data_IF_534966525744
#
_entry.id   IF_534966525744
#
_cell.length_a   1.000
_cell.length_b   1.000
_cell.length_c   1.000
_cell.angle_alpha   90.00
_cell.angle_beta   90.00
_cell.angle_gamma   90.00
#
_symmetry.space_group_name_H-M   'P 1'
#
loop_
_entity.id
_entity.type
_entity.pdbx_description
1 polymer ?
#
# COMPACT_ATOMS: atom_id res chain seq x y z
N UNK A 1 8.86 -2.09 -10.93
CA UNK A 1 9.00 -0.12 -11.43
C UNK A 1 10.29 -0.23 -11.13
N UNK A 2 10.67 1.02 -11.51
CA UNK A 2 12.20 1.84 -11.19
C UNK A 2 11.87 3.22 -10.95
N UNK A 3 12.71 4.03 -10.50
CA UNK A 3 12.49 5.40 -10.04
C UNK A 3 12.25 6.19 -11.19
N UNK A 4 13.62 6.01 -11.99
CA UNK A 4 14.04 6.56 -13.86
C UNK A 4 12.69 6.41 -14.24
N UNK A 5 11.68 6.79 -14.71
CA UNK A 5 10.69 7.01 -15.48
C UNK A 5 10.88 7.40 -16.96
N UNK A 6 10.07 7.92 -18.30
CA UNK A 6 10.43 8.32 -19.37
C UNK A 6 11.24 9.53 -19.52
N UNK A 7 12.42 9.10 -20.30
CA UNK A 7 14.07 10.41 -20.72
C UNK A 7 14.29 11.05 -19.52
N UNK A 8 14.44 9.23 -18.42
CA UNK A 8 15.54 9.45 -17.04
C UNK A 8 14.55 10.52 -15.82
N UNK A 9 13.50 11.01 -16.21
CA UNK A 9 12.02 11.89 -15.19
C UNK A 9 12.24 10.86 -14.04
N UNK A 10 11.90 11.43 -12.70
CA UNK A 10 11.35 10.76 -11.49
C UNK A 10 10.04 10.30 -12.09
N UNK A 11 9.65 9.41 -11.70
CA UNK A 11 7.95 8.63 -12.13
C UNK A 11 7.14 9.05 -10.99
N UNK A 12 7.20 9.60 -10.08
CA UNK A 12 6.00 10.39 -9.16
C UNK A 12 5.85 11.54 -9.91
N UNK A 13 6.99 12.16 -10.64
CA UNK A 13 6.63 13.58 -11.17
C UNK A 13 6.16 13.19 -12.66
N UNK A 14 6.26 12.35 -13.07
CA UNK A 14 5.05 12.16 -14.38
C UNK A 14 4.38 11.50 -14.16
N UNK A 15 4.41 10.16 -13.37
CA UNK A 15 3.23 9.48 -12.66
C UNK A 15 1.57 9.84 -12.40
N UNK A 16 1.99 10.71 -10.96
CA UNK A 16 1.17 11.47 -10.10
C UNK A 16 0.52 12.39 -10.43
N UNK A 17 0.03 12.26 -11.42
CA UNK A 17 -0.56 14.13 -12.09
C UNK A 17 -2.23 13.96 -12.29
N UNK A 18 -2.80 15.42 -11.66
CA UNK A 18 -4.41 15.73 -12.12
C UNK A 18 -5.12 14.93 -13.19
N UNK A 19 -4.00 15.22 -14.36
CA UNK A 19 -4.59 14.61 -15.36
C UNK A 19 -4.90 13.22 -15.42
N UNK A 20 -3.65 12.88 -15.19
CA UNK A 20 -3.67 10.85 -14.88
C UNK A 20 -4.72 10.48 -14.07
N UNK A 21 -4.95 11.17 -12.77
CA UNK A 21 -5.74 11.02 -12.04
C UNK A 21 -7.30 11.42 -12.35
N UNK A 22 -7.32 12.06 -13.50
CA UNK A 22 -8.99 12.14 -13.48
C UNK A 22 -9.08 11.37 -14.52
N UNK A 23 -8.34 10.66 -15.92
CA UNK A 23 -8.41 9.94 -16.30
C UNK A 23 -8.55 8.69 -16.05
N UNK A 24 -7.54 8.06 -14.68
CA UNK A 24 -7.87 7.11 -14.27
C UNK A 24 -9.26 6.85 -13.88
N UNK A 25 -10.03 7.99 -12.99
CA UNK A 25 -11.33 7.87 -12.71
C UNK A 25 -12.48 7.91 -13.73
N UNK A 26 -11.96 7.78 -14.91
CA UNK A 26 -13.09 7.94 -15.91
C UNK A 26 -13.34 6.72 -16.70
N UNK A 27 -11.98 6.30 -17.19
CA UNK A 27 -11.83 4.81 -17.60
C UNK A 27 -12.01 3.52 -17.16
N UNK A 28 -12.87 2.71 -17.77
CA UNK A 28 -13.08 1.55 -16.76
C UNK A 28 -11.90 0.69 -16.32
N UNK A 29 -11.36 -0.05 -15.19
CA UNK A 29 -10.40 -0.22 -14.73
C UNK A 29 -10.21 -1.59 -15.23
N UNK A 30 -10.43 -2.13 -16.41
CA UNK A 30 -9.98 -3.50 -17.18
C UNK A 30 -8.81 -2.78 -17.94
N UNK A 31 -9.66 -1.59 -18.67
CA UNK A 31 -8.20 -0.47 -19.75
C UNK A 31 -7.36 -0.10 -19.01
N UNK A 32 -7.60 0.65 -17.70
CA UNK A 32 -6.57 0.95 -16.85
C UNK A 32 -5.61 0.48 -16.48
N UNK A 33 -5.94 -1.19 -15.68
CA UNK A 33 -5.34 -2.33 -15.64
C UNK A 33 -4.50 -2.42 -16.77
N UNK A 34 -5.06 -2.77 -18.12
CA UNK A 34 -4.27 -3.29 -19.11
C UNK A 34 -3.05 -2.50 -19.43
N UNK A 35 -3.81 -1.01 -19.81
CA UNK A 35 -2.26 0.39 -19.79
C UNK A 35 -1.45 0.12 -18.95
N UNK A 36 -1.35 -0.03 -17.28
CA UNK A 36 -0.48 -0.36 -17.24
C UNK A 36 0.21 -1.51 -16.78
N UNK A 37 -0.16 -2.60 -17.12
CA UNK A 37 0.41 -4.00 -17.27
C UNK A 37 1.73 -3.66 -18.29
N UNK A 38 0.78 -3.32 -19.67
CA UNK A 38 1.65 -2.88 -20.94
C UNK A 38 2.76 -1.92 -20.50
N UNK A 39 2.38 -1.49 -19.70
CA UNK A 39 3.88 -0.14 -19.47
C UNK A 39 4.18 -0.92 -19.02
N UNK A 40 4.04 -1.18 -17.91
CA UNK A 40 5.22 -2.46 -17.00
C UNK A 40 6.20 -3.31 -17.86
N UNK A 41 5.25 -4.03 -18.79
CA UNK A 41 6.12 -5.23 -19.44
C UNK A 41 6.80 -4.57 -20.71
N UNK A 42 6.53 -3.26 -20.90
CA UNK A 42 7.58 -2.76 -22.10
C UNK A 42 8.98 -2.46 -21.16
N UNK A 43 8.97 -2.58 -20.19
CA UNK A 43 10.82 -2.01 -19.69
C UNK A 43 11.08 -3.34 -19.63
N UNK A 44 10.19 -4.49 -18.55
CA UNK A 44 10.82 -5.84 -18.08
C UNK A 44 10.06 -7.10 -18.10
N UNK A 45 10.31 -7.72 -18.91
CA UNK A 45 9.07 -8.91 -19.26
C UNK A 45 8.70 -9.82 -17.72
N UNK A 46 8.00 -9.36 -16.92
CA UNK A 46 7.84 -9.66 -15.57
C UNK A 46 7.66 -11.45 -15.54
N UNK A 47 7.26 -12.16 -16.61
CA UNK A 47 6.81 -13.36 -16.32
C UNK A 47 8.34 -14.12 -16.85
N UNK A 48 9.35 -13.53 -17.38
CA UNK A 48 10.41 -14.51 -18.04
C UNK A 48 11.48 -14.72 -16.35
N UNK A 49 11.07 -12.82 -15.50
CA UNK A 49 11.47 -12.73 -14.45
C UNK A 49 10.71 -13.30 -13.53
N UNK A 50 10.32 -14.03 -13.60
CA UNK A 50 9.12 -14.97 -11.92
C UNK A 50 8.54 -13.82 -11.26
N UNK A 51 8.28 -12.31 -11.82
CA UNK A 51 8.06 -11.33 -10.98
C UNK A 51 6.25 -11.26 -11.29
N UNK A 52 5.79 -12.46 -12.24
CA UNK A 52 4.21 -12.08 -12.43
C UNK A 52 3.27 -12.52 -11.74
N UNK A 53 2.41 -11.40 -10.95
CA UNK A 53 1.69 -11.55 -10.05
C UNK A 53 0.10 -12.50 -10.32
N UNK A 54 0.15 -13.28 -9.80
CA UNK A 54 -1.28 -13.65 -10.20
C UNK A 54 -2.85 -12.62 -10.32
N UNK A 55 -2.43 -11.58 -8.98
CA UNK A 55 -3.56 -10.59 -9.20
C UNK A 55 -2.92 -9.33 -10.56
N UNK A 56 -4.38 -8.48 -10.33
CA UNK A 56 -4.17 -7.36 -11.56
C UNK A 56 -3.29 -6.36 -10.91
N UNK A 57 -2.71 -5.40 -11.79
CA UNK A 57 -1.86 -4.33 -10.93
C UNK A 57 -2.22 -3.69 -10.49
N UNK A 58 -3.82 -2.89 -10.44
CA UNK A 58 -4.54 -1.75 -9.56
C UNK A 58 -4.54 -2.42 -8.33
N UNK A 59 -4.88 -3.68 -8.30
CA UNK A 59 -5.20 -4.67 -6.81
C UNK A 59 -3.68 -4.01 -5.63
N UNK A 60 -2.80 -4.85 -6.51
CA UNK A 60 -1.39 -4.45 -5.59
C UNK A 60 -0.72 -3.20 -6.21
N UNK A 61 0.55 -3.36 -4.81
CA UNK A 61 1.23 -2.11 -4.73
C UNK A 61 2.56 -2.38 -5.33
N UNK A 62 2.91 -1.80 -6.17
CA UNK A 62 3.99 -1.87 -7.37
C UNK A 62 5.13 -1.73 -6.40
N UNK A 63 6.20 -2.66 -6.43
CA UNK A 63 7.48 -2.31 -6.31
C UNK A 63 8.50 -1.42 -6.89
N UNK A 64 8.75 -0.66 -6.04
CA UNK A 64 9.95 0.20 -6.22
C UNK A 64 11.56 -0.25 -6.47
N UNK A 65 11.97 -0.84 -7.37
CA UNK A 65 13.49 -1.11 -7.53
C UNK A 65 14.27 -0.87 -8.48
N UNK A 66 15.43 -0.43 -8.31
CA UNK A 66 16.07 0.05 -9.98
C UNK A 66 17.11 -0.91 -9.93
N UNK A 67 17.58 -2.10 -9.22
CA UNK A 67 18.56 -3.02 -9.48
C UNK A 67 18.29 -4.35 -9.52
N UNK A 68 16.69 -4.47 -9.08
CA UNK A 68 16.35 -6.08 -9.18
C UNK A 68 16.02 -6.73 -9.66
N UNK A 69 16.04 -6.28 -11.35
CA UNK A 69 15.71 -6.55 -12.67
C UNK A 69 17.29 -6.88 -12.82
N UNK A 70 18.49 -6.21 -13.22
CA UNK A 70 19.53 -6.55 -13.14
C UNK A 70 19.91 -7.78 -12.11
N UNK A 71 19.94 -7.85 -10.71
CA UNK A 71 20.53 -8.64 -9.96
C UNK A 71 19.74 -10.35 -10.50
N UNK A 72 18.77 -9.95 -10.93
CA UNK A 72 17.79 -11.50 -10.90
C UNK A 72 18.85 -12.09 -12.85
N UNK A 73 19.06 -11.40 -13.37
CA UNK A 73 19.79 -11.13 -14.64
C UNK A 73 21.17 -11.82 -14.54
N UNK A 74 21.88 -11.42 -13.41
CA UNK A 74 22.91 -11.13 -13.19
C UNK A 74 22.98 -12.83 -12.57
N UNK A 75 21.69 -13.23 -12.03
CA UNK A 75 22.18 -14.69 -11.33
C UNK A 75 22.20 -14.69 -10.08
N UNK A 76 22.69 -13.47 -9.55
CA UNK A 76 22.74 -12.80 -8.19
C UNK A 76 21.29 -13.21 -7.15
N UNK A 77 20.27 -12.95 -7.91
CA UNK A 77 18.82 -13.45 -7.36
C UNK A 77 18.07 -14.26 -7.99
N UNK A 78 17.27 -15.47 -7.72
CA UNK A 78 16.52 -16.59 -7.77
C UNK A 78 15.31 -15.98 -7.15
N UNK A 79 14.50 -15.90 -8.04
CA UNK A 79 12.78 -15.91 -7.63
C UNK A 79 12.13 -17.67 -7.33
N UNK A 80 11.49 -17.67 -6.52
CA UNK A 80 11.30 -19.37 -5.98
C UNK A 80 9.85 -18.79 -5.38
N UNK A 81 9.19 -19.86 -5.37
CA UNK A 81 7.20 -19.78 -4.84
C UNK A 81 7.41 -19.32 -3.33
N UNK A 82 6.40 -19.77 -2.72
CA UNK A 82 6.24 -19.65 -0.92
C UNK A 82 6.72 -20.61 -0.54
N UNK A 83 7.38 -20.76 1.00
CA UNK A 83 7.74 -21.69 1.50
C UNK A 83 7.13 -22.25 2.02
N UNK A 84 7.43 -23.91 1.49
CA UNK A 84 6.40 -24.78 2.60
C UNK A 84 6.96 -25.27 3.66
N UNK A 85 7.88 -25.77 3.77
CA UNK A 85 8.57 -25.82 5.20
C UNK A 85 9.57 -25.72 5.01
N UNK A 86 10.61 -25.48 6.43
CA UNK A 86 12.13 -25.19 7.04
C UNK A 86 12.20 -26.93 7.73
N UNK A 87 13.37 -27.55 6.87
CA UNK A 87 14.14 -28.82 7.40
C UNK A 87 15.25 -28.78 7.50
N UNK A 88 15.49 -28.03 9.02
CA UNK A 88 16.79 -27.85 9.19
C UNK A 88 17.84 -26.49 8.40
N UNK A 89 18.90 -27.07 7.57
CA UNK A 89 19.24 -25.32 6.72
C UNK A 89 18.64 -26.04 5.28
N UNK A 90 17.99 -26.55 5.34
CA UNK A 90 17.00 -26.62 3.43
C UNK A 90 15.88 -26.22 4.13
N UNK A 91 15.01 -25.54 3.03
CA UNK A 91 14.28 -25.14 2.37
C UNK A 91 13.23 -25.70 1.14
N UNK A 92 12.10 -26.15 1.43
CA UNK A 92 11.02 -26.65 1.19
C UNK A 92 10.01 -25.11 0.44
N UNK A 93 9.88 -25.03 -1.34
CA UNK A 93 9.28 -24.83 -2.08
C UNK A 93 7.93 -24.91 -2.34
N UNK A 94 7.00 -24.16 -2.32
CA UNK A 94 5.34 -24.88 -3.16
C UNK A 94 5.86 -25.86 -4.24
N UNK A 95 6.74 -25.01 -5.27
CA UNK A 95 7.08 -25.63 -6.46
C UNK A 95 7.69 -27.49 -6.21
N UNK A 96 7.96 -27.96 -5.11
CA UNK A 96 8.53 -28.92 -4.80
C UNK A 96 10.29 -28.74 -4.59
N UNK A 97 10.50 -27.91 -5.33
CA UNK A 97 12.20 -27.06 -5.19
C UNK A 97 12.88 -27.49 -3.63
N UNK A 98 13.93 -27.80 -3.83
CA UNK A 98 14.87 -27.70 -1.90
C UNK A 98 16.30 -27.12 -2.40
N UNK A 99 16.32 -25.78 -1.54
CA UNK A 99 17.11 -25.61 -1.06
C UNK A 99 18.06 -25.67 -0.53
N UNK A 100 19.30 -26.28 -0.07
CA UNK A 100 20.07 -26.17 1.15
C UNK A 100 21.24 -25.85 1.20
N UNK A 101 21.62 -25.79 2.79
CA UNK A 101 22.91 -24.82 3.38
C UNK A 101 22.61 -23.38 3.35
N UNK A 102 21.45 -22.91 3.92
CA UNK A 102 20.97 -21.81 4.01
C UNK A 102 20.89 -21.60 5.33
N UNK A 103 21.67 -20.20 5.41
CA UNK A 103 23.09 -19.95 6.88
C UNK A 103 21.95 -18.73 7.20
N UNK A 104 20.99 -17.96 6.65
CA UNK A 104 20.28 -16.87 6.92
C UNK A 104 18.80 -16.88 6.38
N UNK A 105 17.67 -16.34 7.34
CA UNK A 105 16.26 -16.21 7.00
C UNK A 105 15.89 -14.99 7.55
N UNK A 106 15.50 -14.18 6.31
CA UNK A 106 15.07 -12.36 6.46
C UNK A 106 13.85 -12.48 5.77
N UNK A 107 12.49 -12.32 7.03
CA UNK A 107 11.25 -11.73 7.36
C UNK A 107 11.13 -10.80 6.85
N UNK A 108 10.47 -10.59 5.24
CA UNK A 108 10.44 -8.91 4.88
C UNK A 108 8.91 -9.03 4.71
N UNK A 109 8.01 -9.72 5.81
CA UNK A 109 6.76 -9.69 5.21
C UNK A 109 5.39 -8.46 6.05
N UNK A 110 6.53 -7.18 6.28
CA UNK A 110 5.59 -6.08 6.48
C UNK A 110 5.52 -5.75 7.78
N UNK A 111 4.76 -5.06 8.50
CA UNK A 111 4.43 -4.28 9.85
C UNK A 111 2.97 -4.65 9.70
N UNK A 112 2.91 -4.83 11.75
CA UNK A 112 1.32 -4.72 11.84
C UNK A 112 1.28 -3.56 13.03
N UNK A 113 0.48 -2.45 12.78
CA UNK A 113 0.70 -1.02 14.36
C UNK A 113 -0.13 -1.42 14.98
N UNK A 114 0.21 -0.89 16.41
CA UNK A 114 -0.23 -0.83 17.31
C UNK A 114 -0.03 0.25 18.32
N UNK A 115 -1.04 0.69 19.12
CA UNK A 115 -1.01 1.88 19.94
C UNK A 115 -1.28 1.59 21.55
N UNK A 116 -0.45 1.01 22.28
CA UNK A 116 -0.58 -0.04 23.54
C UNK A 116 -0.80 1.28 24.86
N UNK A 117 -0.74 2.37 24.54
CA UNK A 117 -0.60 3.79 25.15
C UNK A 117 -2.42 4.77 24.94
N UNK A 118 -2.75 3.77 24.19
CA UNK A 118 -4.52 4.61 23.94
C UNK A 118 -5.58 2.75 24.26
N UNK A 119 -6.87 3.55 24.97
CA UNK A 119 -7.95 2.44 24.86
C UNK A 119 -8.26 1.50 23.33
N UNK A 120 -7.84 0.25 23.41
CA UNK A 120 -8.75 -0.21 22.30
C UNK A 120 -10.17 -0.10 21.96
N UNK A 121 -11.45 0.57 22.93
CA UNK A 121 -12.72 1.12 22.58
C UNK A 121 -12.28 2.63 21.23
N UNK A 122 -10.98 3.48 21.28
CA UNK A 122 -11.19 4.39 20.83
C UNK A 122 -11.17 4.48 19.40
N UNK A 123 -10.97 2.34 19.21
CA UNK A 123 -10.55 2.22 17.52
C UNK A 123 -11.14 1.36 17.25
N UNK A 124 -11.94 0.32 17.96
CA UNK A 124 -11.73 -1.15 17.64
C UNK A 124 -13.62 -0.94 16.94
N UNK A 125 -13.80 -1.38 15.58
CA UNK A 125 -15.15 -1.90 15.77
C UNK A 125 -14.58 -3.32 15.62
N UNK A 126 -15.29 -4.36 16.03
CA UNK A 126 -15.24 -5.92 15.73
C UNK A 126 -14.76 -6.24 14.53
N UNK A 127 -13.74 -7.25 14.45
CA UNK A 127 -13.24 -8.13 12.68
C UNK A 127 -13.23 -7.04 11.65
N UNK A 128 -12.71 -5.26 12.07
CA UNK A 128 -12.02 -4.10 10.68
C UNK A 128 -10.60 -3.35 11.61
N UNK A 129 -10.22 -2.92 10.25
CA UNK A 129 -9.31 -1.99 10.29
C UNK A 129 -9.74 -0.98 11.67
N UNK A 130 -9.15 -0.42 12.13
CA UNK A 130 -9.04 0.93 12.92
C UNK A 130 -9.99 1.54 11.98
N UNK A 131 -10.90 2.31 13.20
CA UNK A 131 -12.27 2.73 12.78
C UNK A 131 -11.83 4.19 13.08
N UNK A 132 -11.22 5.08 11.82
CA UNK A 132 -10.78 6.50 11.63
C UNK A 132 -11.69 7.33 10.87
N UNK A 133 -12.00 8.19 11.13
CA UNK A 133 -12.82 8.54 9.69
C UNK A 133 -11.53 9.67 9.45
N UNK A 134 -11.32 9.45 7.95
CA UNK A 134 -10.18 10.03 7.23
C UNK A 134 -8.89 9.58 7.82
N UNK A 135 -9.06 8.42 7.95
CA UNK A 135 -7.62 8.07 8.76
C UNK A 135 -7.11 8.75 9.41
N UNK A 136 -8.09 9.44 10.42
CA UNK A 136 -7.40 10.98 11.14
C UNK A 136 -8.11 10.90 12.53
N UNK A 137 -9.65 10.61 12.81
CA UNK A 137 -10.09 10.72 14.11
C UNK A 137 -11.10 9.79 14.51
N UNK A 138 -10.63 9.66 15.94
CA UNK A 138 -11.93 8.35 16.09
C UNK A 138 -13.74 8.88 16.27
N UNK A 139 -14.07 8.04 15.23
CA UNK A 139 -15.36 8.83 15.42
C UNK A 139 -16.48 8.88 16.78
N UNK A 140 -15.89 7.80 17.61
CA UNK A 140 -16.60 7.80 19.39
C UNK A 140 -16.07 8.81 20.32
N UNK A 141 -15.11 9.80 19.59
CA UNK A 141 -14.32 10.55 20.64
C UNK A 141 -14.93 11.93 20.55
N UNK A 142 -15.97 12.30 21.49
CA UNK A 142 -16.13 13.85 21.75
C UNK A 142 -16.08 14.29 22.91
N UNK A 143 -15.29 15.19 23.45
CA UNK A 143 -14.73 16.35 22.15
C UNK A 143 -13.88 15.84 21.22
N UNK A 144 -13.42 16.27 19.93
CA UNK A 144 -12.19 15.56 19.17
C UNK A 144 -11.01 16.33 19.85
N UNK A 145 -10.73 15.92 20.17
CA UNK A 145 -9.25 16.51 20.85
C UNK A 145 -8.27 14.78 20.54
N UNK A 146 -8.65 14.44 19.65
CA UNK A 146 -7.04 13.32 19.50
C UNK A 146 -7.31 12.90 18.27
N UNK A 147 -6.34 13.04 17.20
CA UNK A 147 -5.74 13.10 16.04
C UNK A 147 -4.57 11.72 15.81
N UNK A 148 -4.70 10.84 14.68
CA UNK A 148 -4.05 10.00 14.29
C UNK A 148 -3.12 10.46 13.02
N UNK A 149 -2.28 11.16 12.61
CA UNK A 149 -1.43 11.50 11.60
C UNK A 149 -0.46 10.53 10.92
N UNK A 150 -0.35 10.67 9.81
CA UNK A 150 0.11 9.55 9.46
C UNK A 150 -0.21 7.99 8.93
N UNK A 151 -1.64 7.47 9.22
CA UNK A 151 -1.54 5.95 9.38
C UNK A 151 -2.62 5.96 8.05
N UNK A 152 -1.71 5.85 6.96
CA UNK A 152 -2.63 5.81 5.96
C UNK A 152 -1.09 5.08 4.90
N UNK A 153 -1.88 4.62 3.88
CA UNK A 153 -1.11 4.07 2.54
C UNK A 153 -0.98 5.01 1.62
N UNK A 154 0.04 5.78 0.73
CA UNK A 154 -0.46 7.03 -0.09
C UNK A 154 0.22 6.22 -1.60
N UNK A 155 -0.30 6.60 -2.61
CA UNK A 155 0.62 6.19 -4.17
C UNK A 155 1.77 7.20 -4.03
N UNK A 156 1.91 8.14 -3.52
CA UNK A 156 2.83 9.66 -3.80
C UNK A 156 3.35 9.92 -2.06
N UNK A 157 4.25 10.93 -2.25
CA UNK A 157 5.20 10.90 -0.84
C UNK A 157 4.14 11.28 0.49
N UNK A 158 4.66 10.91 1.66
CA UNK A 158 3.97 10.60 2.80
C UNK A 158 4.32 12.47 3.01
N UNK A 159 4.92 13.37 3.18
CA UNK A 159 4.73 14.37 3.58
C UNK A 159 3.57 15.44 3.36
N UNK A 160 3.76 15.37 2.42
CA UNK A 160 2.45 16.64 1.56
C UNK A 160 0.82 16.32 2.13
N UNK A 161 0.57 14.39 2.25
CA UNK A 161 -0.07 14.12 2.50
C UNK A 161 -0.41 14.26 4.24
N UNK A 162 0.31 14.26 4.84
CA UNK A 162 0.88 14.50 6.38
C UNK A 162 0.10 16.06 6.60
N UNK A 163 1.19 16.89 6.34
CA UNK A 163 0.98 18.33 6.32
C UNK A 163 -0.45 18.48 6.02
N UNK A 164 -0.94 17.87 5.19
CA UNK A 164 -2.66 18.32 4.97
C UNK A 164 -3.25 17.75 5.96
N UNK A 165 -2.96 16.56 6.59
CA UNK A 165 -4.03 15.90 7.41
C UNK A 165 -3.54 16.84 8.81
N UNK A 166 -2.17 17.35 9.32
CA UNK A 166 -2.16 18.06 10.32
C UNK A 166 -3.05 19.77 10.26
N UNK A 167 -2.79 20.11 9.28
CA UNK A 167 -3.58 21.34 8.85
C UNK A 167 -5.07 21.20 9.31
N UNK A 168 -5.68 20.24 8.51
CA UNK A 168 -7.21 20.33 9.20
C UNK A 168 -7.02 19.48 10.32
N UNK A 169 -6.77 18.90 11.24
CA UNK A 169 -6.61 18.24 12.07
C UNK A 169 -6.32 19.74 13.41
N UNK A 170 -5.42 20.38 13.28
CA UNK A 170 -5.26 21.65 14.62
C UNK A 170 -6.15 22.63 14.30
N UNK A 171 -7.46 22.72 13.10
CA UNK A 171 -8.15 23.27 13.48
C UNK A 171 -9.63 22.80 13.57
N UNK A 172 -10.03 22.07 13.43
CA UNK A 172 -10.90 20.81 14.24
C UNK A 172 -10.52 20.91 16.11
N UNK A 173 -9.07 20.24 16.56
CA UNK A 173 -9.17 21.06 17.65
C UNK A 173 -9.37 22.54 18.24
N UNK A 174 -8.87 23.13 17.74
CA UNK A 174 -9.19 24.33 17.95
C UNK A 174 -10.30 25.12 17.63
N UNK A 175 -11.76 24.37 17.19
CA UNK A 175 -12.52 24.57 16.70
C UNK A 175 -13.39 25.55 16.08
N UNK A 176 -12.31 25.29 15.07
CA UNK A 176 -12.37 26.39 13.59
C UNK A 176 -13.41 25.33 12.89
N UNK A 177 -12.94 24.04 13.24
CA UNK A 177 -13.70 23.54 11.72
C UNK A 177 -14.57 22.40 12.69
N UNK A 178 -15.60 21.97 12.55
CA UNK A 178 -16.65 21.16 13.39
C UNK A 178 -16.54 19.41 11.93
N UNK A 179 -16.25 18.45 12.66
CA UNK A 179 -16.59 17.34 12.30
C UNK A 179 -18.09 17.13 11.99
N UNK A 180 -18.65 16.31 11.11
CA UNK A 180 -19.75 15.51 10.86
C UNK A 180 -20.23 14.72 12.41
N UNK A 181 -21.60 14.14 12.17
CA UNK A 181 -21.73 13.13 13.21
C UNK A 181 -21.52 12.00 13.08
N UNK A 182 -21.17 11.79 14.13
CA UNK A 182 -20.82 9.77 13.80
C UNK A 182 -21.03 9.20 13.17
N UNK A 183 -22.40 9.22 13.15
CA UNK A 183 -23.22 8.34 12.52
C UNK A 183 -22.61 8.68 10.75
N UNK A 184 -22.55 9.38 10.43
CA UNK A 184 -21.65 10.56 8.99
C UNK A 184 -20.58 9.93 8.97
N UNK A 185 -19.37 10.00 10.11
CA UNK A 185 -18.04 9.11 10.07
C UNK A 185 -17.85 7.84 9.93
N UNK A 186 -18.88 7.02 10.40
CA UNK A 186 -19.05 5.89 10.80
C UNK A 186 -19.33 5.25 9.11
N UNK A 187 -20.15 5.81 8.68
CA UNK A 187 -21.02 5.87 7.04
C UNK A 187 -19.97 5.76 6.02
N UNK A 188 -18.75 6.79 6.22
CA UNK A 188 -17.91 7.07 5.22
C UNK A 188 -16.58 6.07 5.32
N UNK A 189 -16.45 5.90 6.39
CA UNK A 189 -14.96 4.62 7.32
C UNK A 189 -15.84 2.95 6.37
N UNK A 190 -17.35 2.69 6.53
CA UNK A 190 -17.39 1.72 5.84
C UNK A 190 -17.70 1.76 3.93
N UNK A 191 -17.81 3.07 3.46
CA UNK A 191 -18.26 2.86 2.26
C UNK A 191 -16.20 3.20 1.91
N UNK A 192 -15.49 3.69 2.81
CA UNK A 192 -14.09 3.43 1.95
C UNK A 192 -13.65 2.25 2.66
N UNK A 193 -14.07 1.50 3.51
CA UNK A 193 -13.40 -0.11 3.75
C UNK A 193 -13.93 -1.09 2.70
N UNK A 194 -15.39 -0.97 2.18
CA UNK A 194 -16.20 -1.63 1.05
C UNK A 194 -15.06 -1.26 -0.35
N UNK A 195 -14.56 -0.32 -0.09
CA UNK A 195 -13.66 0.36 -1.57
C UNK A 195 -12.56 -0.02 -1.87
N UNK A 196 -11.79 -0.30 -0.59
CA UNK A 196 -10.56 -0.72 0.03
C UNK A 196 -10.52 -2.15 -0.57
N UNK A 197 -11.55 -2.92 0.19
CA UNK A 197 -11.54 -4.57 -0.49
C UNK A 197 -11.72 -5.10 -1.48
N UNK A 198 -12.17 -4.23 -2.53
CA UNK A 198 -12.97 -4.19 -3.63
C UNK A 198 -12.05 -3.42 -4.49
N UNK A 199 -10.59 -3.06 -4.31
CA UNK A 199 -9.20 -3.01 -4.95
C UNK A 199 -8.44 -4.29 -4.94
#
# INVERSE_FOLDING_TARGET
>A
MSRASDRGMPLDMTKISRIVGFLAEWLPACLVNWLWERTLNQKYDHSVYGLQSQQRVLKQRPLINDDLPCRILLGALVMKPHVREFRGSSVVFEDGTVEDGIDAVVFCTGYKYSFPFLPASLFTLPGQRLALYKHLFPPALQPPTLAVVGLFQASGPIMPIAEMQVRWATRVIAGLNKLPTEETMLKDIQCETKRMERR
#
